data_IF_400965349619
#
_entry.id   IF_400965349619
#
_cell.length_a   1.000
_cell.length_b   1.000
_cell.length_c   1.000
_cell.angle_alpha   90.00
_cell.angle_beta   90.00
_cell.angle_gamma   90.00
#
_symmetry.space_group_name_H-M   'P 1'
#
loop_
_entity.id
_entity.type
_entity.pdbx_description
1 polymer ?
#
# COMPACT_ATOMS: atom_id res chain seq x y z
N UNK A 1 -6.23 6.97 -20.39
CA UNK A 1 -6.65 8.49 -19.51
C UNK A 1 -5.50 9.34 -19.77
N UNK A 2 -3.93 9.34 -19.76
CA UNK A 2 -2.99 10.27 -20.35
C UNK A 2 -3.11 10.72 -21.67
N UNK A 3 -3.86 9.71 -22.72
CA UNK A 3 -4.10 10.42 -24.18
C UNK A 3 -4.92 11.48 -24.28
N UNK A 4 -6.23 10.75 -23.29
CA UNK A 4 -7.68 11.37 -23.16
C UNK A 4 -7.52 12.60 -22.36
N UNK A 5 -6.81 13.22 -21.64
CA UNK A 5 -6.34 14.19 -20.92
C UNK A 5 -5.44 15.19 -21.89
N UNK A 6 -5.03 14.89 -22.47
CA UNK A 6 -3.71 15.27 -23.67
C UNK A 6 -2.39 15.55 -22.74
N UNK A 7 -2.07 14.58 -21.69
CA UNK A 7 -1.04 14.99 -21.04
C UNK A 7 0.32 14.26 -21.65
N UNK A 8 0.60 13.74 -22.73
CA UNK A 8 1.44 13.50 -23.36
C UNK A 8 2.62 14.78 -24.06
N UNK A 9 2.15 15.83 -24.32
CA UNK A 9 3.06 17.20 -24.59
C UNK A 9 3.53 17.90 -23.21
N UNK A 10 3.15 17.33 -22.21
CA UNK A 10 3.66 17.64 -20.73
C UNK A 10 5.34 17.02 -20.76
N UNK A 11 5.23 15.67 -21.05
CA UNK A 11 6.47 15.13 -21.01
C UNK A 11 7.74 15.55 -21.38
N UNK A 12 8.17 16.40 -22.16
CA UNK A 12 8.96 17.25 -22.50
C UNK A 12 9.46 18.09 -21.43
N UNK A 13 8.55 18.83 -20.40
CA UNK A 13 8.56 19.86 -19.39
C UNK A 13 9.10 18.91 -18.62
N UNK A 14 8.90 17.17 -18.21
CA UNK A 14 9.55 16.70 -16.59
C UNK A 14 10.99 16.93 -16.62
N UNK A 15 11.22 17.75 -15.68
CA UNK A 15 12.84 17.68 -15.23
C UNK A 15 13.03 16.29 -14.39
N UNK A 16 14.97 15.94 -15.12
CA UNK A 16 15.17 14.91 -14.31
C UNK A 16 14.97 14.24 -12.86
N UNK A 17 14.94 15.36 -12.42
CA UNK A 17 14.73 14.87 -11.08
C UNK A 17 13.30 14.74 -10.38
N UNK A 18 12.28 15.20 -11.25
CA UNK A 18 10.82 14.33 -11.03
C UNK A 18 10.89 13.10 -11.62
N UNK A 19 11.67 12.71 -12.64
CA UNK A 19 11.46 11.44 -13.73
C UNK A 19 12.68 10.51 -12.53
N UNK A 20 13.28 10.80 -11.91
CA UNK A 20 14.07 10.03 -11.10
C UNK A 20 13.37 9.30 -10.10
N UNK A 21 12.16 10.48 -9.22
CA UNK A 21 11.72 10.41 -7.86
C UNK A 21 10.47 9.30 -8.47
N UNK A 22 9.99 9.53 -9.65
CA UNK A 22 8.89 8.37 -9.87
C UNK A 22 9.28 7.17 -10.30
N UNK A 23 10.74 7.04 -11.12
CA UNK A 23 11.30 5.78 -10.65
C UNK A 23 11.39 5.16 -10.08
N UNK A 24 12.23 5.99 -8.59
CA UNK A 24 12.33 5.17 -7.58
C UNK A 24 11.01 5.13 -6.62
N UNK A 25 10.50 5.88 -6.15
CA UNK A 25 8.46 5.65 -6.48
C UNK A 25 8.35 4.14 -7.00
N UNK A 26 8.21 3.88 -8.19
CA UNK A 26 8.08 2.87 -8.84
C UNK A 26 8.85 1.35 -8.66
N UNK A 27 9.81 1.45 -8.45
CA UNK A 27 11.07 0.25 -7.81
C UNK A 27 10.73 0.16 -6.50
N UNK A 28 10.42 1.25 -5.63
CA UNK A 28 9.67 0.82 -3.87
C UNK A 28 8.53 0.21 -4.13
N UNK A 29 7.45 0.55 -5.30
CA UNK A 29 6.38 0.16 -5.07
C UNK A 29 6.45 -1.38 -5.44
N UNK A 30 7.37 -1.67 -6.18
CA UNK A 30 7.51 -3.92 -6.55
C UNK A 30 8.22 -3.76 -5.35
N UNK A 31 9.00 -3.37 -5.22
CA UNK A 31 9.75 -4.09 -4.40
C UNK A 31 9.06 -4.17 -2.74
N UNK A 32 8.04 -3.19 -2.28
CA UNK A 32 7.01 -3.26 -1.18
C UNK A 32 6.27 -4.56 -1.64
N UNK A 33 5.51 -4.85 -2.73
CA UNK A 33 4.30 -5.86 -3.14
C UNK A 33 5.44 -7.29 -3.40
N UNK A 34 6.35 -7.01 -3.98
CA UNK A 34 6.88 -8.69 -3.35
C UNK A 34 7.36 -8.91 -1.93
N UNK A 35 7.51 -7.74 -1.18
CA UNK A 35 8.19 -8.41 0.41
C UNK A 35 6.17 -8.94 0.80
N UNK A 36 5.59 -7.91 0.35
CA UNK A 36 4.15 -8.20 0.92
C UNK A 36 3.61 -9.47 0.73
N UNK A 37 3.13 -9.52 -0.63
CA UNK A 37 2.77 -10.96 -1.04
C UNK A 37 4.11 -12.13 -0.33
N UNK A 38 4.90 -11.72 -0.20
CA UNK A 38 5.94 -13.05 0.14
C UNK A 38 5.62 -13.33 1.66
N UNK A 39 5.53 -11.99 2.88
CA UNK A 39 4.85 -12.33 3.79
C UNK A 39 3.35 -12.83 3.98
N UNK A 40 2.65 -12.47 2.75
CA UNK A 40 1.20 -13.13 3.12
C UNK A 40 1.26 -14.69 3.07
N UNK A 41 2.16 -15.34 1.83
CA UNK A 41 2.51 -16.92 1.52
C UNK A 41 2.95 -17.39 2.99
N UNK A 42 4.16 -16.59 3.81
CA UNK A 42 4.73 -17.04 4.80
C UNK A 42 3.53 -17.26 6.04
N UNK A 43 2.93 -15.96 6.13
CA UNK A 43 2.02 -15.66 7.59
C UNK A 43 0.58 -15.75 7.31
N UNK A 44 -0.08 -15.46 8.57
CA UNK A 44 -1.34 -15.09 8.20
C UNK A 44 -1.61 -13.93 7.73
N UNK A 45 -2.54 -13.64 6.86
CA UNK A 45 -2.82 -12.16 6.38
C UNK A 45 -3.62 -11.94 6.90
N UNK A 46 -4.10 -11.22 8.33
CA UNK A 46 -4.73 -10.52 9.43
C UNK A 46 -3.28 -9.98 10.05
N UNK A 47 -2.39 -10.96 10.07
CA UNK A 47 -1.23 -10.45 10.76
C UNK A 47 -0.37 -9.47 9.83
N UNK A 48 -0.22 -9.95 8.79
CA UNK A 48 0.64 -9.60 7.80
C UNK A 48 -0.11 -7.69 7.35
N UNK A 49 -1.66 -7.77 6.97
CA UNK A 49 -2.16 -6.85 6.49
C UNK A 49 -2.11 -5.61 7.95
N UNK A 50 -1.88 -6.34 9.18
CA UNK A 50 -1.85 -5.30 10.70
C UNK A 50 -0.83 -4.32 10.22
N UNK A 51 0.62 -4.99 10.15
CA UNK A 51 1.89 -4.83 10.06
C UNK A 51 2.03 -4.01 8.83
N UNK A 52 1.41 -4.13 7.39
CA UNK A 52 1.10 -3.30 6.77
C UNK A 52 0.39 -1.87 6.79
N UNK A 53 -0.04 -1.87 8.10
CA UNK A 53 -0.73 -0.93 8.43
C UNK A 53 -0.44 0.46 9.32
N UNK A 54 1.11 0.16 9.54
CA UNK A 54 1.88 0.97 10.00
C UNK A 54 3.13 1.57 9.10
N UNK A 55 2.73 1.12 7.89
CA UNK A 55 3.43 2.25 7.01
C UNK A 55 3.19 3.39 7.23
N UNK A 56 1.24 3.93 7.77
CA UNK A 56 0.89 4.82 7.48
C UNK A 56 1.83 5.47 8.85
N UNK A 57 2.06 5.10 9.93
CA UNK A 57 2.70 6.25 10.71
C UNK A 57 4.41 6.74 10.33
N UNK A 58 5.19 5.47 9.76
CA UNK A 58 6.44 5.91 8.92
C UNK A 58 6.43 6.83 7.96
N UNK A 59 5.08 6.61 7.38
CA UNK A 59 4.99 7.71 6.38
C UNK A 59 4.70 9.42 6.96
N UNK A 60 3.92 9.29 7.78
CA UNK A 60 3.58 10.66 8.31
C UNK A 60 4.84 11.23 9.40
N UNK A 61 6.09 10.02 9.76
CA UNK A 61 7.23 10.40 10.19
C UNK A 61 8.31 11.10 9.21
N UNK A 62 7.64 10.71 7.97
CA UNK A 62 9.02 10.80 6.79
C UNK A 62 8.40 11.92 6.10
N UNK A 63 7.31 12.25 6.13
CA UNK A 63 6.72 13.25 5.72
C UNK A 63 6.61 14.70 6.53
N UNK A 64 6.86 14.48 7.93
CA UNK A 64 7.53 15.74 8.82
C UNK A 64 9.12 15.85 8.48
N UNK A 65 9.50 14.42 7.90
CA UNK A 65 11.18 15.22 7.81
C UNK A 65 11.17 15.86 6.32
N UNK A 66 10.62 15.56 5.62
CA UNK A 66 10.85 15.77 4.08
C UNK A 66 10.02 16.85 4.02
N UNK A 67 8.79 17.29 4.18
CA UNK A 67 7.98 18.30 3.70
C UNK A 67 7.62 19.12 4.67
N UNK A 68 8.16 19.16 6.34
CA UNK A 68 7.80 19.96 7.31
C UNK A 68 6.64 19.69 7.60
N UNK A 69 5.63 19.14 7.30
CA UNK A 69 4.51 19.10 7.85
C UNK A 69 4.22 19.05 9.07
N UNK A 70 3.48 19.84 10.04
CA UNK A 70 2.58 20.42 10.71
C UNK A 70 1.80 18.92 11.54
N UNK A 71 2.66 18.24 12.53
CA UNK A 71 1.81 16.85 13.24
C UNK A 71 1.51 17.92 14.17
N UNK A 72 0.13 17.78 13.92
CA UNK A 72 -0.85 18.11 15.38
C UNK A 72 -1.01 16.95 16.75
N UNK A 73 -0.94 17.47 17.58
CA UNK A 73 -1.35 16.30 18.62
C UNK A 73 -2.12 15.02 18.50
N UNK A 74 -3.27 15.48 17.98
CA UNK A 74 -4.12 14.12 17.64
C UNK A 74 -3.71 13.49 16.66
N UNK A 75 -2.81 13.92 15.43
CA UNK A 75 -1.68 12.91 14.52
C UNK A 75 -0.95 11.81 15.60
N UNK A 76 -0.21 12.64 16.50
CA UNK A 76 0.16 11.29 17.66
C UNK A 76 -0.29 10.79 18.60
N UNK A 77 -1.84 10.89 18.86
CA UNK A 77 -2.05 9.92 19.73
C UNK A 77 -2.83 9.32 18.94
N UNK A 78 -3.19 9.41 17.74
CA UNK A 78 -3.72 8.93 16.48
C UNK A 78 -2.68 7.71 15.97
N UNK A 79 -1.79 8.00 15.81
CA UNK A 79 -0.53 6.96 15.42
C UNK A 79 -0.34 6.02 16.49
N UNK A 80 -0.42 6.54 18.01
CA UNK A 80 -0.12 5.41 19.92
C UNK A 80 -1.22 4.50 19.63
N UNK A 81 -2.57 5.08 19.40
CA UNK A 81 -3.51 4.13 19.08
C UNK A 81 -3.49 3.16 17.37
N UNK A 82 -3.08 3.54 16.63
CA UNK A 82 -2.69 2.35 15.68
C UNK A 82 -2.17 1.36 15.46
N UNK A 83 -1.07 1.99 16.22
CA UNK A 83 -0.06 0.74 16.75
C UNK A 83 -0.39 0.25 17.89
N UNK A 84 -1.05 0.11 18.95
CA UNK A 84 -1.27 -0.78 19.65
C UNK A 84 -2.52 -1.46 19.30
N UNK A 85 -3.49 -0.89 18.12
CA UNK A 85 -4.90 -1.84 17.73
C UNK A 85 -3.84 -2.57 16.36
N UNK A 86 -2.89 -2.71 16.19
CA UNK A 86 -1.97 -3.41 15.21
C UNK A 86 -1.24 -4.51 16.11
N UNK A 87 -0.84 -4.10 17.45
CA UNK A 87 -0.27 -4.85 17.94
C UNK A 87 -1.57 -6.37 18.66
N UNK A 88 -2.15 -5.86 19.15
CA UNK A 88 -3.28 -6.51 18.97
C UNK A 88 -3.93 -7.64 18.38
N UNK A 89 -4.20 -7.55 16.98
CA UNK A 89 -4.64 -8.00 15.70
C UNK A 89 -3.70 -8.71 15.41
N UNK A 90 -2.10 -8.35 15.79
CA UNK A 90 -1.06 -9.46 15.68
C UNK A 90 -0.49 -10.36 16.86
N UNK A 91 -1.15 -10.51 18.23
CA UNK A 91 -1.16 -10.71 18.89
C UNK A 91 -1.46 -12.78 18.66
N UNK A 92 -0.66 -13.58 19.49
CA UNK A 92 -0.83 -15.14 19.20
C UNK A 92 -2.29 -15.88 19.59
N UNK A 93 -2.49 -15.98 18.39
CA UNK A 93 -3.39 -17.29 18.62
C UNK A 93 -2.17 -18.51 18.29
N UNK A 94 -2.49 -19.38 19.84
CA UNK A 94 -1.18 -20.38 19.56
C UNK A 94 -1.80 -21.05 18.26
N UNK A 95 -0.76 -21.07 17.52
CA UNK A 95 -0.52 -21.72 16.07
C UNK A 95 1.02 -22.74 16.00
N UNK A 96 0.43 -24.29 16.65
CA UNK A 96 1.82 -25.21 17.37
C UNK A 96 2.66 -25.11 16.07
N UNK A 97 3.14 -24.04 15.32
CA UNK A 97 3.59 -24.25 13.98
C UNK A 97 4.50 -23.75 14.14
N UNK A 98 5.71 -23.78 13.67
CA UNK A 98 7.45 -23.32 13.71
C UNK A 98 7.28 -22.38 12.78
N UNK A 99 7.07 -21.10 12.58
CA UNK A 99 6.13 -20.03 12.01
C UNK A 99 7.68 -19.71 11.67
N UNK A 100 8.47 -19.48 10.52
CA UNK A 100 9.92 -18.99 10.56
C UNK A 100 9.52 -18.00 10.54
N UNK A 101 10.46 -16.84 11.45
CA UNK A 101 10.05 -15.47 11.71
C UNK A 101 10.51 -14.56 9.97
N UNK A 102 11.11 -15.10 9.23
CA UNK A 102 10.83 -14.43 7.47
C UNK A 102 9.80 -14.14 7.32
N UNK A 103 8.70 -14.03 7.47
CA UNK A 103 7.59 -13.48 7.57
C UNK A 103 7.11 -12.62 8.06
N UNK A 104 7.77 -11.88 9.35
CA UNK A 104 7.58 -10.37 9.68
C UNK A 104 8.81 -9.69 9.11
N UNK A 105 10.23 -10.47 8.46
CA UNK A 105 11.01 -9.36 8.23
C UNK A 105 10.58 -8.99 6.67
N UNK A 106 9.93 -10.02 5.99
CA UNK A 106 9.43 -9.08 4.60
C UNK A 106 8.37 -8.32 5.00
N UNK A 107 7.20 -8.13 5.99
CA UNK A 107 6.54 -7.72 6.27
C UNK A 107 7.10 -6.42 6.68
N UNK A 108 8.09 -6.01 7.18
CA UNK A 108 8.59 -4.64 7.90
C UNK A 108 9.13 -4.49 6.58
N UNK A 109 10.09 -4.95 5.61
CA UNK A 109 10.76 -4.63 4.69
C UNK A 109 9.15 -3.76 3.43
N UNK A 110 8.22 -4.77 3.66
CA UNK A 110 7.19 -4.29 2.91
C UNK A 110 6.94 -2.82 2.99
N UNK A 111 6.65 -2.33 4.53
CA UNK A 111 5.93 -1.42 5.09
C UNK A 111 7.19 -0.12 5.07
N UNK A 112 8.46 -0.33 4.73
CA UNK A 112 9.69 0.91 4.91
C UNK A 112 9.54 1.40 3.17
N UNK A 113 9.55 0.51 2.21
CA UNK A 113 9.25 0.64 1.02
C UNK A 113 8.04 0.75 0.47
N UNK A 114 6.68 0.76 1.09
CA UNK A 114 5.44 1.23 0.90
C UNK A 114 5.52 2.77 1.74
N UNK A 115 6.07 2.68 2.13
CA UNK A 115 6.53 4.70 3.35
C UNK A 115 7.09 5.42 2.25
N UNK A 116 7.95 4.57 1.87
CA UNK A 116 8.88 5.40 0.80
C UNK A 116 7.95 5.42 -0.48
N UNK A 117 7.96 4.70 -1.52
CA UNK A 117 6.78 4.58 -2.03
C UNK A 117 5.82 5.93 -2.19
N UNK A 118 5.09 6.27 -1.24
CA UNK A 118 4.70 7.25 -0.67
C UNK A 118 5.16 8.34 -0.85
N UNK A 119 6.22 8.72 -0.41
CA UNK A 119 6.52 10.10 -0.28
C UNK A 119 7.86 10.61 -1.29
N UNK A 120 8.08 9.81 -2.19
CA UNK A 120 8.93 9.63 -3.63
C UNK A 120 7.51 10.12 -4.36
N UNK A 121 6.61 9.39 -4.12
CA UNK A 121 5.94 9.07 -5.25
C UNK A 121 4.98 11.05 -5.25
N UNK A 122 4.88 11.48 -3.67
CA UNK A 122 4.38 12.88 -3.68
C UNK A 122 5.18 13.43 -4.06
N UNK A 123 6.78 13.70 -4.05
CA UNK A 123 7.65 14.28 -4.83
C UNK A 123 7.62 14.12 -5.97
N UNK A 124 7.11 12.81 -6.50
CA UNK A 124 7.86 13.24 -8.13
C UNK A 124 5.99 13.96 -9.05
N UNK A 125 4.91 13.98 -8.49
CA UNK A 125 4.01 13.92 -8.79
C UNK A 125 3.75 15.59 -8.08
N UNK A 126 4.27 16.25 -7.61
CA UNK A 126 3.87 17.79 -7.59
C UNK A 126 3.88 18.52 -8.24
N UNK A 127 5.05 18.34 -9.11
CA UNK A 127 4.95 19.70 -10.35
C UNK A 127 4.76 18.85 -11.58
N UNK A 128 3.95 17.83 -11.92
CA UNK A 128 3.70 17.20 -13.31
C UNK A 128 2.36 16.39 -13.07
N UNK A 129 1.16 16.29 -13.75
CA UNK A 129 -0.28 15.88 -14.00
C UNK A 129 0.02 14.57 -13.25
N UNK A 130 -0.76 14.47 -12.17
CA UNK A 130 -1.19 12.83 -11.52
C UNK A 130 -1.16 11.87 -12.29
N UNK A 131 -1.79 11.50 -13.51
CA UNK A 131 -2.38 10.52 -14.08
C UNK A 131 -1.18 10.01 -14.83
N UNK A 132 -0.21 11.19 -15.31
CA UNK A 132 1.16 10.86 -16.14
C UNK A 132 2.14 10.32 -14.74
N UNK A 133 2.03 10.93 -13.84
CA UNK A 133 3.19 10.46 -12.83
C UNK A 133 2.80 9.06 -12.47
N UNK A 134 1.30 8.77 -12.15
CA UNK A 134 0.57 7.44 -12.18
C UNK A 134 1.15 6.18 -13.00
N UNK A 135 1.00 6.66 -14.38
CA UNK A 135 1.80 6.35 -15.67
C UNK A 135 3.08 5.67 -15.51
N UNK A 136 3.93 6.82 -15.30
CA UNK A 136 5.02 6.25 -14.96
C UNK A 136 5.95 5.39 -14.35
N UNK A 137 5.12 5.53 -12.90
CA UNK A 137 5.34 4.54 -11.59
C UNK A 137 4.76 3.40 -12.18
N UNK A 138 3.69 3.23 -12.73
CA UNK A 138 2.97 2.10 -12.84
C UNK A 138 3.53 1.16 -13.71
N UNK A 139 4.48 1.76 -15.22
CA UNK A 139 5.16 0.85 -15.48
C UNK A 139 6.82 0.68 -15.16
N UNK A 140 6.86 0.99 -14.54
CA UNK A 140 8.50 0.68 -13.78
C UNK A 140 7.91 -0.71 -13.03
N UNK A 141 6.70 -1.11 -12.01
CA UNK A 141 6.16 -1.60 -11.42
C UNK A 141 6.03 -2.71 -12.42
N UNK A 142 5.06 -2.50 -13.62
CA UNK A 142 4.65 -3.26 -14.59
C UNK A 142 6.27 -3.96 -14.83
N UNK A 143 7.01 -3.58 -14.97
CA UNK A 143 8.30 -4.00 -15.65
C UNK A 143 9.31 -4.91 -14.64
N UNK A 144 8.91 -4.72 -13.59
CA UNK A 144 9.41 -5.26 -12.03
C UNK A 144 8.51 -6.71 -11.53
N UNK A 145 7.37 -6.65 -11.98
CA UNK A 145 6.42 -7.81 -11.70
C UNK A 145 6.38 -8.34 -13.13
N UNK A 146 7.29 -8.40 -14.33
CA UNK A 146 7.40 -8.97 -15.29
C UNK A 146 8.74 -9.82 -15.22
N UNK A 147 9.73 -8.93 -14.62
CA UNK A 147 10.79 -9.60 -14.51
C UNK A 147 10.99 -10.24 -13.21
N UNK A 148 9.66 -10.68 -11.91
CA UNK A 148 9.96 -11.55 -11.51
C UNK A 148 9.46 -12.88 -11.89
N UNK A 149 8.11 -12.83 -12.63
CA UNK A 149 7.84 -13.51 -13.64
C UNK A 149 9.09 -15.06 -14.15
N UNK A 150 10.13 -14.37 -14.93
CA UNK A 150 10.76 -14.73 -15.48
C UNK A 150 11.73 -14.98 -14.79
N UNK A 151 12.29 -14.64 -13.55
CA UNK A 151 12.99 -15.37 -13.17
C UNK A 151 12.49 -16.24 -12.37
N UNK A 152 11.44 -16.22 -12.15
CA UNK A 152 10.65 -17.38 -11.18
C UNK A 152 10.03 -18.58 -12.07
N UNK A 153 10.13 -17.87 -13.20
CA UNK A 153 10.00 -19.34 -14.05
C UNK A 153 8.64 -19.67 -14.40
N UNK A 154 7.79 -18.74 -13.67
CA UNK A 154 6.35 -19.13 -13.78
C UNK A 154 5.47 -18.87 -15.07
N UNK A 155 6.06 -18.36 -15.72
CA UNK A 155 5.33 -18.18 -17.16
C UNK A 155 4.97 -19.17 -17.59
N UNK A 156 5.17 -20.63 -17.38
CA UNK A 156 4.94 -21.83 -17.70
C UNK A 156 3.46 -22.28 -17.38
N UNK A 157 3.20 -22.15 -16.02
CA UNK A 157 1.98 -22.34 -15.45
C UNK A 157 0.88 -20.88 -15.73
N UNK A 158 1.37 -20.18 -16.59
CA UNK A 158 0.09 -19.49 -16.93
C UNK A 158 -1.47 -19.66 -17.99
N UNK A 159 -1.22 -21.34 -18.83
CA UNK A 159 -1.63 -22.17 -18.89
C UNK A 159 -2.96 -22.82 -18.38
N UNK A 160 -2.29 -23.21 -17.06
CA UNK A 160 -3.58 -23.55 -16.37
C UNK A 160 -4.48 -22.74 -15.88
N UNK A 161 -4.49 -21.23 -15.80
CA UNK A 161 -5.46 -20.80 -14.75
C UNK A 161 -6.61 -20.49 -15.46
N UNK A 162 -7.63 -21.25 -14.66
CA UNK A 162 -9.26 -21.14 -15.17
C UNK A 162 -9.73 -19.70 -15.76
N UNK A 163 -10.34 -19.52 -16.66
CA UNK A 163 -10.65 -18.41 -16.80
C UNK A 163 -11.92 -17.79 -16.36
N UNK A 164 -12.51 -18.10 -14.96
CA UNK A 164 -13.04 -17.34 -14.24
C UNK A 164 -11.76 -16.42 -13.05
N UNK A 165 -10.95 -17.34 -12.53
CA UNK A 165 -9.74 -16.57 -12.06
C UNK A 165 -9.01 -15.59 -12.85
N UNK A 166 -8.80 -15.58 -14.43
CA UNK A 166 -8.41 -13.99 -15.33
C UNK A 166 -9.13 -13.16 -15.25
N UNK A 167 -10.74 -13.53 -14.79
CA UNK A 167 -11.58 -12.84 -15.14
C UNK A 167 -11.85 -11.49 -13.69
N UNK A 168 -11.66 -12.51 -12.54
CA UNK A 168 -11.19 -11.49 -11.28
C UNK A 168 -9.60 -11.10 -11.69
N UNK A 169 -8.87 -11.33 -12.09
CA UNK A 169 -7.38 -10.86 -11.31
C UNK A 169 -7.49 -9.76 -12.53
N UNK A 170 -8.59 -9.34 -14.22
CA UNK A 170 -8.29 -8.44 -14.61
C UNK A 170 -9.61 -7.23 -13.96
N UNK A 171 -10.38 -7.87 -12.81
CA UNK A 171 -11.02 -6.93 -12.50
C UNK A 171 -10.39 -6.13 -11.15
N UNK A 172 -9.99 -7.17 -10.37
CA UNK A 172 -8.65 -6.13 -9.06
C UNK A 172 -7.69 -5.76 -9.69
N UNK A 173 -7.60 -5.60 -11.02
CA UNK A 173 -6.26 -5.04 -11.64
C UNK A 173 -6.90 -3.85 -12.06
N UNK A 174 -8.19 -3.95 -12.77
CA UNK A 174 -8.71 -2.47 -13.42
C UNK A 174 -9.12 -1.47 -11.79
N UNK A 175 -9.47 -2.22 -10.51
CA UNK A 175 -9.97 -1.28 -9.50
C UNK A 175 -8.98 -1.46 -8.83
N UNK A 176 -7.88 -1.93 -9.04
CA UNK A 176 -6.62 -1.02 -8.18
C UNK A 176 -6.17 -0.26 -9.01
N UNK A 177 -5.88 -0.05 -10.43
CA UNK A 177 -5.66 1.07 -11.20
C UNK A 177 -6.46 2.49 -11.18
N UNK A 178 -7.71 2.31 -10.86
CA UNK A 178 -8.86 3.29 -10.65
C UNK A 178 -8.33 3.80 -9.02
N UNK A 179 -8.35 2.72 -8.04
CA UNK A 179 -7.76 2.94 -6.42
C UNK A 179 -6.80 4.24 -6.80
N UNK A 180 -5.14 3.66 -7.48
CA UNK A 180 -3.96 4.22 -7.16
C UNK A 180 -4.40 5.66 -7.90
N UNK A 181 -5.28 5.84 -9.30
CA UNK A 181 -5.08 7.23 -9.73
C UNK A 181 -5.65 8.40 -8.56
N UNK A 182 -6.74 7.81 -8.11
CA UNK A 182 -7.46 8.60 -7.01
C UNK A 182 -6.68 9.07 -6.03
N UNK A 183 -6.19 8.16 -5.45
CA UNK A 183 -4.83 8.38 -4.62
C UNK A 183 -3.81 8.71 -4.58
N UNK A 184 -3.17 9.37 -5.71
CA UNK A 184 -2.17 10.07 -6.10
C UNK A 184 -2.61 10.99 -6.40
N UNK A 185 -3.78 11.52 -6.92
CA UNK A 185 -4.75 12.85 -7.00
C UNK A 185 -4.40 13.53 -5.49
N UNK A 186 -4.96 12.89 -4.62
CA UNK A 186 -5.21 13.29 -3.66
C UNK A 186 -4.55 13.39 -2.55
N UNK A 187 -2.91 12.48 -3.14
CA UNK A 187 -1.42 12.85 -2.80
C UNK A 187 -0.90 14.04 -3.18
N UNK A 188 -1.05 14.30 -4.49
CA UNK A 188 -0.84 15.57 -5.17
C UNK A 188 -1.43 16.96 -4.47
N UNK A 189 -3.09 16.89 -3.96
CA UNK A 189 -3.71 18.24 -3.55
C UNK A 189 -3.60 18.08 -2.09
N UNK A 190 -3.55 17.07 -1.46
CA UNK A 190 -3.68 17.27 0.40
C UNK A 190 -2.04 16.62 0.76
N UNK A 191 -1.81 16.68 1.66
CA UNK A 191 -0.67 16.49 2.63
C UNK A 191 -0.20 14.56 2.79
N UNK A 192 0.60 14.03 3.08
CA UNK A 192 0.61 13.00 3.03
C UNK A 192 0.26 12.28 4.05
N UNK A 193 0.67 13.23 4.93
CA UNK A 193 0.25 13.37 7.00
C UNK A 193 -1.11 12.98 6.87
N UNK A 194 -2.52 13.36 6.01
CA UNK A 194 -3.85 12.51 5.81
C UNK A 194 -4.76 11.79 5.23
N UNK A 195 -3.63 11.88 3.45
CA UNK A 195 -4.00 10.83 2.49
C UNK A 195 -3.91 9.63 3.06
N UNK A 196 -2.68 9.56 3.50
CA UNK A 196 -2.32 8.16 3.97
C UNK A 196 -3.17 7.55 4.55
N UNK A 197 -3.79 8.15 5.81
CA UNK A 197 -4.40 7.03 6.87
C UNK A 197 -5.47 6.61 6.36
N UNK A 198 -6.12 7.99 5.73
CA UNK A 198 -7.14 8.26 4.79
C UNK A 198 -7.80 6.89 3.96
N UNK A 199 -6.60 6.78 3.15
CA UNK A 199 -6.25 5.44 2.29
C UNK A 199 -6.46 3.85 3.26
N UNK A 200 -5.50 3.69 4.04
CA UNK A 200 -5.62 2.89 5.24
C UNK A 200 -7.19 2.09 5.67
N UNK A 201 -8.17 3.20 5.46
CA UNK A 201 -9.34 3.13 6.34
C UNK A 201 -9.79 1.41 5.13
N UNK A 202 -9.64 1.26 4.15
CA UNK A 202 -10.26 0.68 2.89
C UNK A 202 -10.20 -1.24 3.52
N UNK A 203 -9.33 -1.13 5.03
CA UNK A 203 -9.60 -2.30 5.46
C UNK A 203 -10.77 -2.35 6.02
N UNK A 204 -12.00 -1.57 6.21
CA UNK A 204 -12.95 -1.74 6.59
C UNK A 204 -13.74 -2.50 5.72
N UNK A 205 -13.39 -2.09 4.32
CA UNK A 205 -14.20 -2.94 3.65
C UNK A 205 -13.38 -3.98 3.08
N UNK A 206 -11.95 -4.13 3.07
CA UNK A 206 -11.56 -5.55 3.22
C UNK A 206 -11.66 -6.76 4.29
N UNK A 207 -12.17 -6.23 5.51
CA UNK A 207 -12.61 -6.96 6.46
C UNK A 207 -14.30 -7.49 6.35
N UNK A 208 -15.00 -6.37 5.89
CA UNK A 208 -16.68 -6.88 5.74
C UNK A 208 -16.51 -7.87 4.29
N UNK A 209 -15.68 -7.38 3.09
CA UNK A 209 -15.68 -8.53 1.94
C UNK A 209 -15.01 -9.70 3.10
N UNK A 210 -14.43 -9.89 3.53
CA UNK A 210 -13.67 -11.52 4.50
C UNK A 210 -15.18 -11.80 4.81
N UNK A 211 -15.51 -11.08 5.70
CA UNK A 211 -16.76 -11.90 6.20
C UNK A 211 -17.73 -12.43 5.65
N UNK A 212 -18.06 -11.41 4.42
CA UNK A 212 -19.53 -11.53 3.55
C UNK A 212 -19.05 -12.50 2.74
N UNK A 213 -18.07 -12.65 1.75
CA UNK A 213 -17.72 -13.48 0.94
C UNK A 213 -16.82 -15.40 1.40
N UNK A 214 -15.93 -14.89 2.41
CA UNK A 214 -15.29 -16.02 3.34
C UNK A 214 -15.74 -16.53 4.45
N UNK A 215 -17.05 -16.05 4.90
CA UNK A 215 -17.47 -16.37 5.97
C UNK A 215 -16.57 -16.22 7.31
N UNK A 216 -15.26 -15.54 7.22
CA UNK A 216 -14.18 -15.49 8.12
C UNK A 216 -14.69 -14.54 9.35
N UNK A 217 -14.82 -15.21 10.46
CA UNK A 217 -15.42 -14.92 11.99
C UNK A 217 -13.88 -14.28 12.67
N UNK A 218 -14.08 -13.11 12.31
CA UNK A 218 -13.37 -11.98 13.86
C UNK A 218 -13.34 -12.63 15.11
N UNK A 219 -12.20 -12.91 15.42
CA UNK A 219 -12.04 -13.24 16.61
C UNK A 219 -11.89 -11.70 17.64
N UNK A 220 -12.53 -11.89 19.07
CA UNK A 220 -13.50 -10.69 20.16
C UNK A 220 -11.95 -9.70 20.04
N UNK A 221 -10.50 -10.02 19.97
CA UNK A 221 -9.46 -9.44 19.94
C UNK A 221 -9.26 -8.68 18.58
N UNK A 222 -9.09 -9.55 17.47
CA UNK A 222 -9.02 -9.19 16.38
C UNK A 222 -10.26 -7.83 15.84
N UNK A 223 -11.25 -8.06 16.56
CA UNK A 223 -11.86 -6.83 16.34
C UNK A 223 -11.91 -5.56 17.30
N UNK A 224 -11.85 -5.89 18.15
CA UNK A 224 -10.73 -4.63 18.78
C UNK A 224 -9.62 -3.61 18.71
N UNK A 225 -8.73 -4.86 17.92
CA UNK A 225 -7.38 -4.09 17.20
C UNK A 225 -8.05 -3.42 15.96
N UNK A 226 -9.45 -3.94 15.32
CA UNK A 226 -9.91 -2.93 13.96
C UNK A 226 -10.24 -1.78 14.66
N UNK A 227 -11.51 -2.04 15.45
CA UNK A 227 -11.91 -1.18 16.17
C UNK A 227 -10.42 0.68 16.72
N UNK A 228 -9.42 -0.22 17.17
CA UNK A 228 -8.45 0.57 17.81
C UNK A 228 -7.91 1.13 16.35
N UNK A 229 -7.32 0.38 15.18
CA UNK A 229 -6.64 1.22 14.03
C UNK A 229 -8.04 2.08 13.56
N UNK A 230 -8.99 1.77 13.66
CA UNK A 230 -10.10 3.00 12.57
C UNK A 230 -10.46 4.32 13.41
N UNK A 231 -10.66 4.14 14.63
CA UNK A 231 -10.45 4.94 15.72
C UNK A 231 -8.71 6.03 15.37
N UNK A 232 -8.09 5.00 15.97
CA UNK A 232 -6.55 5.90 15.97
C UNK A 232 -6.77 6.55 14.55
N UNK A 233 -6.92 6.22 13.33
CA UNK A 233 -6.94 6.58 11.95
C UNK A 233 -7.73 7.71 11.44
N UNK A 234 -9.07 8.04 12.57
CA UNK A 234 -9.67 8.50 12.51
C UNK A 234 -9.39 10.12 13.09
N UNK A 235 -8.64 9.91 14.37
CA UNK A 235 -8.10 11.13 15.61
C UNK A 235 -7.05 11.55 14.42
N UNK A 236 -6.28 10.93 13.65
CA UNK A 236 -5.46 11.35 13.00
C UNK A 236 -5.78 12.27 12.00
N UNK A 237 -7.18 12.63 11.64
CA UNK A 237 -7.69 13.57 10.59
C UNK A 237 -7.86 15.13 11.56
N UNK A 238 -8.04 14.72 13.28
CA UNK A 238 -8.41 16.06 13.51
C UNK A 238 -7.13 17.13 13.60
#
# INVERSE_FOLDING_TARGET
>A
MVGIVGSFDTIHTITHKTFLFLILSGISTGASWLCYFKALQLGNINKVTAIDKTSVVLTIILSLIFFKESVTQYKIIGMIILTTGTYLMVEKKEDNKQINNAWLLYAVLSVIFASLTTILGKIGITNIESNLGTAIRTSVVLIMSWIVVFVTHSQMNMKSIPKKEYLFIVLSGLATGGSWLCFYHALQSGPASLVTPIDKLSILFTVLFSYLIFHEKLSKKSLLGLILIVSGTLVMLL
#
